data_IF_244555757447
#
_entry.id   IF_244555757447
#
_cell.length_a   1.000
_cell.length_b   1.000
_cell.length_c   1.000
_cell.angle_alpha   90.00
_cell.angle_beta   90.00
_cell.angle_gamma   90.00
#
_symmetry.space_group_name_H-M   'P 1'
#
loop_
_entity.id
_entity.type
_entity.pdbx_description
1 polymer ?
#
# COMPACT_ATOMS: atom_id res chain seq x y z
N UNK A 1 -8.02 -10.40 7.98
CA UNK A 1 -9.01 -8.94 7.66
C UNK A 1 -8.69 -7.71 8.41
N UNK A 2 -7.87 -7.38 8.08
CA UNK A 2 -6.93 -6.17 8.80
C UNK A 2 -7.49 -4.88 8.72
N UNK A 3 -7.67 -3.85 9.91
CA UNK A 3 -8.35 -3.13 9.78
C UNK A 3 -7.52 -1.60 8.83
N UNK A 4 -7.05 -1.51 7.70
CA UNK A 4 -6.43 -1.37 7.30
C UNK A 4 -7.55 -0.81 6.09
N UNK A 5 -8.64 0.18 6.40
CA UNK A 5 -10.27 -0.03 5.92
C UNK A 5 -10.10 1.01 4.35
N UNK A 6 -8.84 1.06 3.29
CA UNK A 6 -8.93 1.26 1.95
C UNK A 6 -8.35 0.67 1.49
N UNK A 7 -7.11 -0.29 1.40
CA UNK A 7 -6.25 -0.90 0.65
C UNK A 7 -6.23 -1.70 -0.41
N UNK A 8 -6.72 -1.30 -1.85
CA UNK A 8 -7.00 -2.57 -2.81
C UNK A 8 -6.03 -2.71 -3.27
N UNK A 9 -5.62 -4.45 -3.38
CA UNK A 9 -4.23 -5.08 -3.74
C UNK A 9 -4.90 -5.79 -5.36
N UNK A 10 -6.40 -6.15 -5.79
CA UNK A 10 -6.20 -6.32 -7.25
C UNK A 10 -7.54 -6.04 -7.74
N UNK A 11 -7.75 -4.28 -7.26
CA UNK A 11 -8.77 -3.59 -7.86
C UNK A 11 -8.49 -3.04 -9.29
N UNK A 12 -9.46 -2.87 -10.45
CA UNK A 12 -9.51 -2.72 -11.57
C UNK A 12 -10.03 -1.05 -11.15
N UNK A 13 -9.25 -0.25 -11.65
CA UNK A 13 -9.82 1.14 -11.75
C UNK A 13 -10.22 1.55 -12.99
N UNK A 14 -11.62 1.89 -13.13
CA UNK A 14 -11.95 2.44 -14.28
C UNK A 14 -12.50 4.11 -14.29
N UNK A 15 -12.08 4.96 -15.28
CA UNK A 15 -11.79 6.20 -15.54
C UNK A 15 -12.87 5.92 -16.54
N UNK A 16 -13.83 6.77 -16.63
CA UNK A 16 -14.87 7.26 -17.77
C UNK A 16 -15.59 8.36 -17.58
N UNK A 17 -15.37 9.15 -17.92
CA UNK A 17 -15.43 10.67 -18.15
C UNK A 17 -15.44 11.33 -16.36
N UNK A 18 -16.04 11.94 -15.77
CA UNK A 18 -16.04 12.67 -14.50
C UNK A 18 -15.75 10.99 -13.60
N UNK A 19 -15.81 10.24 -13.73
CA UNK A 19 -16.24 9.50 -13.00
C UNK A 19 -14.95 8.39 -12.95
N UNK A 20 -14.30 7.83 -11.17
CA UNK A 20 -13.61 6.71 -11.06
C UNK A 20 -14.14 5.68 -10.04
N UNK A 21 -14.36 4.56 -11.20
CA UNK A 21 -15.03 3.43 -10.24
C UNK A 21 -13.83 2.34 -10.15
N UNK A 22 -13.68 1.40 -8.73
CA UNK A 22 -13.16 0.64 -8.65
C UNK A 22 -13.93 -0.07 -7.75
N UNK A 23 -14.02 -1.69 -7.45
CA UNK A 23 -14.77 -2.31 -6.78
C UNK A 23 -16.13 -1.97 -6.66
N UNK A 24 -16.32 -1.83 -5.56
CA UNK A 24 -17.99 -1.43 -5.05
C UNK A 24 -18.03 0.32 -5.00
N UNK A 25 -17.21 0.99 -5.40
CA UNK A 25 -17.06 2.23 -4.93
C UNK A 25 -17.01 3.35 -6.44
N UNK A 26 -18.10 4.36 -6.28
CA UNK A 26 -17.65 5.27 -7.65
C UNK A 26 -17.38 6.63 -6.56
N UNK A 27 -16.44 7.20 -7.52
CA UNK A 27 -15.72 9.05 -7.18
C UNK A 27 -15.69 9.43 -8.55
N UNK A 28 -16.21 11.05 -7.69
CA UNK A 28 -15.77 11.48 -8.72
C UNK A 28 -14.75 12.18 -9.26
N UNK A 29 -14.02 12.51 -9.94
CA UNK A 29 -13.15 13.25 -10.30
C UNK A 29 -12.56 14.76 -9.87
N UNK A 30 -13.76 14.95 -9.88
CA UNK A 30 -14.13 16.69 -9.04
C UNK A 30 -13.63 16.40 -7.62
N UNK A 31 -14.40 15.61 -6.90
CA UNK A 31 -14.44 15.48 -5.60
C UNK A 31 -12.46 15.06 -5.51
N UNK A 32 -12.04 14.37 -5.94
CA UNK A 32 -10.56 14.04 -5.85
C UNK A 32 -9.57 15.23 -5.54
N UNK A 33 -9.02 15.47 -4.08
CA UNK A 33 -8.31 16.37 -3.76
C UNK A 33 -7.10 16.12 -4.45
N UNK A 34 -6.22 14.72 -4.41
CA UNK A 34 -4.77 14.85 -4.63
C UNK A 34 -4.78 13.28 -5.05
N UNK A 35 -3.79 12.78 -5.63
CA UNK A 35 -3.27 11.94 -6.35
C UNK A 35 -1.72 12.07 -6.23
N UNK A 36 -1.21 10.78 -5.58
CA UNK A 36 -0.16 10.86 -4.80
C UNK A 36 0.72 9.21 -4.66
N UNK A 37 1.82 9.08 -4.65
CA UNK A 37 2.52 8.11 -4.12
C UNK A 37 3.01 8.32 -2.31
N UNK A 38 2.79 7.32 -1.72
CA UNK A 38 2.68 7.35 -0.66
C UNK A 38 3.59 5.88 -0.12
N UNK A 39 4.47 5.94 1.46
CA UNK A 39 4.73 4.28 1.35
C UNK A 39 4.30 3.60 2.21
N UNK A 40 3.96 2.60 2.03
CA UNK A 40 3.42 1.76 3.11
C UNK A 40 3.71 1.97 4.57
N UNK A 41 2.58 1.68 4.98
CA UNK A 41 3.20 2.22 6.92
C UNK A 41 3.44 0.60 7.42
N UNK A 42 4.45 1.61 8.01
CA UNK A 42 5.46 0.42 8.99
C UNK A 42 4.77 -0.06 10.19
N UNK A 43 4.82 -1.39 10.24
CA UNK A 43 3.92 -1.96 11.77
C UNK A 43 5.29 -2.04 12.57
N UNK A 44 4.62 -1.19 13.14
CA UNK A 44 4.78 -0.69 14.81
C UNK A 44 5.80 -1.47 15.62
N UNK A 45 6.67 -1.98 15.99
CA UNK A 45 7.15 -2.76 17.05
C UNK A 45 6.26 -3.24 17.97
N UNK A 46 5.61 -4.21 18.54
CA UNK A 46 5.37 -4.17 19.81
C UNK A 46 6.09 -3.89 21.19
N UNK A 47 5.56 -3.24 22.11
CA UNK A 47 6.39 -2.94 23.32
C UNK A 47 6.56 -4.10 23.86
N UNK A 48 5.49 -5.74 24.44
CA UNK A 48 6.05 -6.23 25.02
C UNK A 48 7.11 -7.23 24.19
N UNK A 49 7.87 -7.05 22.99
CA UNK A 49 8.89 -7.28 22.34
C UNK A 49 10.23 -7.14 23.09
N UNK A 50 10.21 -5.98 23.55
CA UNK A 50 11.44 -4.96 24.02
C UNK A 50 11.27 -5.75 25.28
N UNK A 51 10.43 -5.39 26.00
CA UNK A 51 9.76 -6.34 27.38
C UNK A 51 10.61 -7.54 27.30
N UNK A 52 10.07 -8.28 26.68
CA UNK A 52 10.54 -9.79 26.36
C UNK A 52 11.72 -10.40 26.49
N UNK A 53 12.81 -9.06 25.28
CA UNK A 53 14.42 -9.07 25.07
C UNK A 53 14.63 -8.97 26.29
N UNK A 54 14.28 -7.85 27.40
CA UNK A 54 15.20 -7.35 28.61
C UNK A 54 14.59 -8.29 29.60
N UNK A 55 13.74 -9.04 29.49
CA UNK A 55 13.33 -10.70 30.77
C UNK A 55 14.22 -11.71 30.21
N UNK A 56 14.62 -12.00 28.72
CA UNK A 56 15.35 -12.92 28.60
C UNK A 56 16.72 -12.87 28.77
N UNK A 57 17.48 -11.36 28.43
CA UNK A 57 18.60 -11.20 29.05
C UNK A 57 19.00 -10.98 30.57
N UNK A 58 18.20 -10.61 31.30
CA UNK A 58 18.04 -11.22 33.49
C UNK A 58 17.53 -12.44 33.28
N UNK A 59 16.72 -13.45 32.91
CA UNK A 59 17.10 -14.71 32.75
C UNK A 59 18.16 -15.51 32.89
N UNK A 60 19.39 -14.94 31.30
CA UNK A 60 20.17 -15.26 31.41
C UNK A 60 21.21 -15.64 32.25
N UNK A 61 20.88 -14.97 33.62
CA UNK A 61 21.77 -14.92 34.62
C UNK A 61 21.84 -16.06 35.52
N UNK A 62 20.15 -16.19 35.64
CA UNK A 62 19.81 -17.23 36.32
C UNK A 62 19.69 -18.75 35.75
N UNK A 63 19.21 -18.90 34.62
CA UNK A 63 18.85 -19.95 33.68
C UNK A 63 19.11 -20.06 32.80
N UNK A 64 20.48 -19.74 31.99
CA UNK A 64 20.80 -19.45 31.23
C UNK A 64 20.21 -19.87 29.48
N UNK A 65 19.63 -21.35 29.53
CA UNK A 65 19.53 -22.18 28.42
C UNK A 65 17.68 -21.13 28.30
N UNK A 66 17.11 -21.21 29.28
CA UNK A 66 16.07 -20.25 29.43
C UNK A 66 15.73 -19.19 28.79
N UNK A 67 16.94 -18.23 29.21
CA UNK A 67 17.43 -16.84 28.94
C UNK A 67 17.44 -16.77 27.44
N UNK A 68 18.34 -17.53 26.98
CA UNK A 68 18.64 -17.69 25.08
C UNK A 68 17.59 -18.06 24.52
N UNK A 69 16.88 -18.93 25.08
CA UNK A 69 15.24 -18.93 24.57
C UNK A 69 14.41 -17.66 24.24
N UNK A 70 14.17 -17.67 25.24
CA UNK A 70 13.37 -15.88 25.38
C UNK A 70 13.73 -14.77 24.48
N UNK A 71 15.36 -14.59 24.84
CA UNK A 71 15.91 -13.38 24.33
C UNK A 71 16.15 -13.64 23.35
N UNK A 72 16.14 -14.86 22.27
CA UNK A 72 16.47 -15.51 21.15
C UNK A 72 15.01 -15.23 19.83
N UNK A 73 13.52 -15.57 20.50
CA UNK A 73 12.68 -15.42 20.21
C UNK A 73 12.21 -14.21 19.91
N UNK A 74 12.59 -13.16 21.18
CA UNK A 74 12.07 -11.65 20.80
C UNK A 74 12.97 -11.19 20.11
N UNK A 75 14.14 -11.16 20.02
CA UNK A 75 14.77 -10.33 19.27
C UNK A 75 14.96 -11.07 17.25
N UNK A 76 14.42 -12.52 17.75
CA UNK A 76 14.08 -12.52 16.41
C UNK A 76 12.87 -12.26 15.40
N UNK A 77 11.77 -12.25 16.04
CA UNK A 77 10.64 -11.34 15.83
C UNK A 77 10.87 -9.98 15.58
N UNK A 78 11.68 -9.20 16.12
CA UNK A 78 11.45 -7.89 16.50
C UNK A 78 12.67 -7.83 14.90
N UNK A 79 13.52 -8.73 14.88
CA UNK A 79 14.09 -8.58 13.20
C UNK A 79 13.76 -8.61 12.12
N UNK A 80 12.76 -9.67 12.15
CA UNK A 80 11.36 -10.25 11.33
C UNK A 80 10.56 -8.75 10.85
N UNK A 81 10.50 -7.91 12.02
CA UNK A 81 9.58 -6.68 11.57
C UNK A 81 10.04 -5.85 11.02
N UNK A 82 11.39 -5.58 11.41
CA UNK A 82 11.95 -4.49 10.72
C UNK A 82 12.39 -4.88 9.23
N UNK A 83 13.01 -6.31 8.92
CA UNK A 83 13.16 -6.96 7.39
C UNK A 83 12.04 -6.81 6.83
N UNK A 84 10.61 -7.02 7.39
CA UNK A 84 9.33 -6.98 6.32
C UNK A 84 8.87 -5.13 6.34
N UNK A 85 9.58 -4.38 7.30
CA UNK A 85 9.21 -3.38 7.08
C UNK A 85 10.28 -2.29 6.23
N UNK A 86 11.15 -3.17 5.89
CA UNK A 86 12.10 -2.41 4.75
C UNK A 86 11.41 -3.26 3.50
N UNK A 87 11.35 -3.99 3.01
CA UNK A 87 10.10 -4.52 2.18
C UNK A 87 9.34 -3.89 1.69
N UNK A 88 8.47 -3.21 2.75
CA UNK A 88 7.50 -2.43 2.33
C UNK A 88 8.20 -1.49 0.91
N UNK A 89 6.86 -1.80 -0.07
CA UNK A 89 7.11 -0.74 -0.94
C UNK A 89 5.99 0.52 -0.95
N UNK A 90 5.59 0.81 -2.08
CA UNK A 90 4.36 1.85 -2.34
C UNK A 90 3.14 1.81 -2.79
N UNK A 91 2.18 2.71 -1.96
CA UNK A 91 0.78 2.84 -2.53
C UNK A 91 0.73 3.82 -3.56
N UNK A 92 -0.41 3.86 -4.27
CA UNK A 92 -1.28 4.77 -5.07
C UNK A 92 -1.94 5.43 -3.56
N UNK A 93 -2.05 6.62 -3.41
CA UNK A 93 -2.99 7.04 -2.62
C UNK A 93 -3.72 8.51 -3.28
N UNK A 94 -4.91 8.16 -3.21
CA UNK A 94 -6.34 8.96 -3.80
C UNK A 94 -6.97 9.13 -2.52
N UNK A 95 -7.01 10.75 -2.32
CA UNK A 95 -7.34 11.64 -1.29
C UNK A 95 -8.67 12.62 -1.93
N UNK A 96 -9.75 12.69 -1.15
CA UNK A 96 -10.76 12.88 -1.73
C UNK A 96 -11.00 14.03 -0.59
N UNK A 97 -11.88 15.32 -0.97
CA UNK A 97 -12.10 16.26 -0.17
C UNK A 97 -13.08 15.62 1.27
N UNK A 98 -13.75 14.44 1.10
CA UNK A 98 -14.79 14.12 2.32
C UNK A 98 -13.64 13.72 3.12
N UNK A 99 -12.25 13.85 3.28
CA UNK A 99 -10.95 13.44 4.30
C UNK A 99 -10.92 11.75 4.17
N UNK A 100 -11.48 11.46 3.03
CA UNK A 100 -11.40 10.06 2.69
C UNK A 100 -9.74 9.33 2.23
N UNK A 101 -9.19 8.11 2.07
CA UNK A 101 -8.31 8.18 1.57
C UNK A 101 -8.23 6.86 1.25
N UNK A 102 -8.05 6.61 -0.55
CA UNK A 102 -7.74 5.36 -0.71
C UNK A 102 -7.18 4.99 -1.68
N UNK A 103 -6.41 3.98 -1.26
CA UNK A 103 -4.72 3.40 -1.26
C UNK A 103 -5.18 2.06 -2.30
N UNK A 104 -4.20 2.17 -3.18
CA UNK A 104 -4.04 1.03 -4.10
C UNK A 104 -2.67 0.76 -4.33
N UNK A 105 -2.29 -0.71 -3.93
CA UNK A 105 -1.11 -1.32 -4.10
C UNK A 105 -0.84 -2.00 -5.59
N UNK A 106 0.29 -1.93 -6.29
CA UNK A 106 0.91 -1.97 -7.37
C UNK A 106 2.67 -2.72 -6.94
N UNK A 107 2.72 -3.86 -7.94
CA UNK A 107 4.05 -4.15 -7.35
C UNK A 107 5.34 -3.61 -7.88
N UNK A 108 4.77 -2.42 -8.68
CA UNK A 108 5.83 -1.60 -9.23
C UNK A 108 5.76 0.06 -9.11
N UNK A 109 6.71 0.82 -8.26
CA UNK A 109 6.30 1.98 -8.23
C UNK A 109 6.49 2.91 -9.59
N UNK A 110 6.96 2.76 -10.81
CA UNK A 110 7.00 2.70 -11.61
C UNK A 110 5.73 3.13 -12.24
N UNK A 111 4.99 2.46 -12.33
CA UNK A 111 3.79 1.93 -12.72
C UNK A 111 3.00 2.84 -11.61
N UNK A 112 2.95 3.33 -10.41
CA UNK A 112 2.52 4.08 -9.47
C UNK A 112 2.34 5.31 -9.89
N UNK A 113 3.51 5.54 -10.61
CA UNK A 113 4.19 6.96 -11.53
C UNK A 113 3.37 7.29 -12.64
N UNK A 114 3.59 6.01 -13.58
CA UNK A 114 2.62 6.18 -14.40
C UNK A 114 0.88 6.41 -14.61
N UNK A 115 0.78 5.89 -13.51
CA UNK A 115 -1.01 6.34 -12.97
C UNK A 115 -1.33 7.11 -12.34
N UNK A 116 -0.49 8.01 -12.00
CA UNK A 116 -0.52 9.43 -11.29
C UNK A 116 -0.68 10.29 -12.48
N UNK A 117 0.19 10.46 -13.56
CA UNK A 117 0.46 10.92 -15.08
C UNK A 117 -0.54 10.79 -15.41
N UNK A 118 -1.15 9.69 -15.72
CA UNK A 118 -2.86 9.30 -16.34
C UNK A 118 -3.92 10.15 -15.55
N UNK A 119 -3.96 9.85 -14.03
CA UNK A 119 -5.18 10.71 -14.12
C UNK A 119 -5.02 12.07 -14.04
N UNK A 120 -3.28 13.12 -13.87
CA UNK A 120 -3.32 13.78 -14.05
C UNK A 120 -3.80 14.78 -15.84
N UNK A 121 -3.79 13.73 -16.46
CA UNK A 121 -4.46 13.76 -18.05
C UNK A 121 -5.96 13.63 -17.74
N UNK A 122 -6.69 12.57 -16.90
CA UNK A 122 -8.17 13.01 -17.08
C UNK A 122 -8.66 14.06 -16.20
N UNK A 123 -7.72 14.66 -15.28
CA UNK A 123 -8.32 15.87 -14.90
C UNK A 123 -8.30 17.21 -15.35
N UNK A 124 -7.54 17.33 -16.76
CA UNK A 124 -7.59 17.64 -17.71
C UNK A 124 -8.24 17.56 -19.12
N UNK A 125 -8.77 16.34 -19.18
CA UNK A 125 -9.35 15.71 -20.52
C UNK A 125 -10.70 15.92 -20.48
N UNK A 126 -11.69 16.53 -21.39
CA UNK A 126 -12.76 16.36 -21.49
C UNK A 126 -13.51 14.88 -21.43
N UNK A 127 -13.28 13.92 -21.86
CA UNK A 127 -13.98 12.64 -21.59
C UNK A 127 -13.09 11.43 -21.82
N UNK A 128 -12.09 11.13 -20.54
CA UNK A 128 -11.63 9.72 -20.50
C UNK A 128 -11.95 8.52 -20.48
N UNK A 129 -11.95 7.60 -21.53
CA UNK A 129 -11.82 6.58 -20.89
C UNK A 129 -10.86 5.59 -20.63
N UNK A 130 -10.62 4.74 -19.55
CA UNK A 130 -8.90 4.60 -19.29
C UNK A 130 -9.41 3.09 -18.38
N UNK A 131 -8.80 2.21 -18.43
CA UNK A 131 -8.97 1.00 -17.56
C UNK A 131 -7.70 0.59 -16.50
N UNK A 132 -7.58 1.04 -15.57
CA UNK A 132 -5.95 0.28 -14.83
C UNK A 132 -6.04 -0.51 -14.28
N UNK A 133 -5.68 -2.12 -14.83
CA UNK A 133 -5.18 -3.21 -14.14
C UNK A 133 -4.36 -3.59 -13.09
N UNK A 134 -4.84 -3.22 -11.91
CA UNK A 134 -3.45 -3.30 -10.76
C UNK A 134 -2.88 -4.18 -10.58
N UNK A 135 -3.58 -5.72 -10.94
CA UNK A 135 -3.18 -6.85 -10.99
C UNK A 135 -1.71 -6.94 -12.07
N UNK A 136 -2.01 -7.00 -13.25
CA UNK A 136 -1.39 -7.06 -14.23
C UNK A 136 -0.54 -5.95 -14.55
N UNK A 137 -0.11 -4.70 -13.50
CA UNK A 137 0.28 -3.74 -13.86
C UNK A 137 0.40 -3.31 -15.33
N UNK A 138 -0.88 -3.08 -16.10
CA UNK A 138 -1.59 -2.68 -17.23
C UNK A 138 -2.70 -0.79 -17.32
N UNK A 139 -2.35 -0.23 -18.24
CA UNK A 139 -3.18 0.51 -18.45
C UNK A 139 -3.65 0.61 -19.57
N UNK A 140 -5.00 0.80 -19.92
CA UNK A 140 -5.77 0.98 -21.47
C UNK A 140 -6.27 1.75 -21.55
N UNK A 141 -6.16 2.38 -22.73
CA UNK A 141 -6.82 3.66 -23.13
C UNK A 141 -7.55 3.25 -24.00
N UNK A 142 -9.09 3.91 -23.99
CA UNK A 142 -10.15 3.50 -24.85
C UNK A 142 -10.21 1.94 -25.45
N UNK A 143 -11.20 2.00 -26.32
CA UNK A 143 -11.43 0.55 -26.96
C UNK A 143 -10.07 0.30 -27.93
N UNK A 144 -8.74 0.17 -27.40
CA UNK A 144 -8.09 -0.71 -27.90
C UNK A 144 -6.46 -0.25 -27.52
N UNK A 145 -6.02 1.05 -26.93
CA UNK A 145 -4.74 1.02 -27.06
C UNK A 145 -4.01 0.47 -25.64
N UNK A 146 -3.33 -0.44 -25.57
CA UNK A 146 -2.93 -1.05 -24.37
C UNK A 146 -1.21 -0.51 -24.20
N UNK A 147 -1.37 -0.05 -23.10
CA UNK A 147 0.47 -0.24 -22.57
C UNK A 147 0.73 -0.74 -21.48
N UNK A 148 1.83 -1.67 -22.10
CA UNK A 148 2.43 -2.51 -21.32
C UNK A 148 3.60 -1.76 -20.72
N UNK A 149 3.33 -1.86 -19.27
CA UNK A 149 4.90 -1.04 -18.53
C UNK A 149 5.71 -2.39 -18.59
N UNK A 150 7.27 -2.60 -19.49
CA UNK A 150 8.21 -3.69 -19.72
C UNK A 150 9.15 -3.06 -18.63
#
# INVERSE_FOLDING_TARGET
>A
MDKENNVYKDSNIEIKENILKFSNHVIQLSNVSSVSISPMEKRKIPSELYIGAIAGLILLIYIPVLGIIVAGIAIFVILKIISDNNALGYYLKISVNSRENYYFNASERRFLSEIVNVMENCFNSTNPHITIDMKNSNIQYGDGNVFQSK
#
